data_IF_512334938863
#
_entry.id   IF_512334938863
#
_cell.length_a   1.000
_cell.length_b   1.000
_cell.length_c   1.000
_cell.angle_alpha   90.00
_cell.angle_beta   90.00
_cell.angle_gamma   90.00
#
_symmetry.space_group_name_H-M   'P 1'
#
loop_
_entity.id
_entity.type
_entity.pdbx_description
1 polymer ?
#
# COMPACT_ATOMS: atom_id res chain seq x y z
N UNK A 1 2.47 19.74 4.39
CA UNK A 1 1.29 18.37 4.30
C UNK A 1 1.59 17.83 3.17
N UNK A 2 2.09 16.10 3.11
CA UNK A 2 2.53 15.13 2.55
C UNK A 2 1.07 14.47 1.71
N UNK A 3 0.60 14.51 0.61
CA UNK A 3 -0.13 13.66 -0.14
C UNK A 3 0.18 12.37 -0.39
N UNK A 4 1.48 12.24 -0.38
CA UNK A 4 1.86 10.42 0.61
C UNK A 4 1.28 9.82 1.22
N UNK A 5 1.07 8.17 1.34
CA UNK A 5 0.61 7.78 2.17
C UNK A 5 1.69 6.94 2.77
N UNK A 6 1.42 6.75 4.25
CA UNK A 6 2.11 6.34 4.79
C UNK A 6 2.54 5.02 4.38
N UNK A 7 4.05 4.61 3.51
CA UNK A 7 4.25 3.69 3.36
C UNK A 7 4.69 2.28 4.32
N UNK A 8 3.97 2.24 5.45
CA UNK A 8 4.45 1.32 5.99
C UNK A 8 4.06 0.05 6.37
N UNK A 9 4.39 -0.96 6.05
CA UNK A 9 3.64 -2.32 6.18
C UNK A 9 2.11 -2.28 6.24
N UNK A 10 1.81 -2.15 5.14
CA UNK A 10 0.08 -2.23 4.62
C UNK A 10 -0.29 -3.85 4.51
N UNK A 11 -1.05 -4.20 5.21
CA UNK A 11 -1.53 -5.42 5.04
C UNK A 11 -3.14 -4.79 4.61
N UNK A 12 -3.68 -5.46 4.01
CA UNK A 12 -4.68 -5.68 3.82
C UNK A 12 -6.27 -6.25 4.66
N UNK A 13 -6.85 -5.42 5.19
CA UNK A 13 -8.02 -5.70 6.07
C UNK A 13 -8.42 -6.34 5.39
N UNK A 14 -9.02 -7.63 5.89
CA UNK A 14 -10.05 -8.67 5.35
C UNK A 14 -10.10 -9.55 6.54
N UNK A 15 -11.52 -9.29 7.04
CA UNK A 15 -12.77 -9.62 8.05
C UNK A 15 -12.80 -11.35 8.05
N UNK A 16 -12.60 -11.59 6.78
CA UNK A 16 -12.81 -12.96 6.25
C UNK A 16 -11.96 -14.18 6.45
N UNK A 17 -10.88 -13.81 5.65
CA UNK A 17 -9.70 -14.78 5.94
C UNK A 17 -9.12 -14.82 7.09
N UNK A 18 -8.31 -15.62 7.09
CA UNK A 18 -7.46 -16.41 8.58
C UNK A 18 -6.26 -15.72 8.30
N UNK A 19 -5.66 -15.78 7.10
CA UNK A 19 -4.61 -15.40 6.31
C UNK A 19 -4.17 -14.10 6.14
N UNK A 20 -2.62 -13.60 6.71
CA UNK A 20 -2.92 -11.88 6.37
C UNK A 20 -1.89 -11.91 4.69
N UNK A 21 -2.93 -11.05 4.57
CA UNK A 21 -2.53 -10.77 2.79
C UNK A 21 -1.92 -9.15 3.10
N UNK A 22 -0.85 -9.72 2.53
CA UNK A 22 -0.09 -8.20 1.72
C UNK A 22 -0.81 -7.60 0.13
N UNK A 23 -0.59 -5.92 -0.12
CA UNK A 23 -0.72 -5.97 -0.98
C UNK A 23 0.67 -4.86 -1.04
N UNK A 24 0.82 -4.48 -2.82
CA UNK A 24 1.46 -3.18 -2.80
C UNK A 24 0.73 -1.49 -2.81
N UNK A 25 0.53 -1.02 -1.99
CA UNK A 25 -0.02 0.07 -2.35
C UNK A 25 -0.29 0.47 -3.89
N UNK A 26 -1.37 0.65 -3.98
CA UNK A 26 -1.70 1.05 -5.58
C UNK A 26 -1.12 2.32 -5.91
N UNK A 27 -0.92 2.76 -6.96
CA UNK A 27 -0.93 4.19 -7.78
C UNK A 27 -1.80 5.04 -6.90
N UNK A 28 -1.26 6.41 -7.05
CA UNK A 28 -2.14 7.33 -6.28
C UNK A 28 -1.27 8.49 -6.76
N UNK A 29 -2.10 9.66 -7.46
CA UNK A 29 -1.96 10.85 -7.28
C UNK A 29 -2.67 11.61 -6.62
N UNK A 30 -2.30 13.18 -6.90
CA UNK A 30 -2.96 14.27 -5.81
C UNK A 30 -2.69 15.41 -6.66
N UNK A 31 -3.98 16.20 -6.54
CA UNK A 31 -4.69 17.57 -7.33
C UNK A 31 -4.56 18.24 -6.39
N UNK A 32 -3.54 19.82 -6.76
CA UNK A 32 -3.14 20.65 -5.47
C UNK A 32 -3.92 21.63 -6.46
N UNK A 33 -4.54 22.60 -5.71
CA UNK A 33 -4.93 24.17 -5.99
C UNK A 33 -4.60 24.71 -4.93
N UNK A 34 -4.05 26.26 -5.75
CA UNK A 34 -3.14 26.95 -4.74
C UNK A 34 -3.98 28.51 -4.99
N UNK A 35 -4.18 28.98 -3.65
CA UNK A 35 -4.92 30.56 -4.28
C UNK A 35 -4.31 30.99 -3.08
N UNK A 36 -4.40 32.76 -2.96
CA UNK A 36 -3.54 33.60 -2.18
C UNK A 36 -3.29 33.14 -0.74
N UNK A 37 -4.55 32.68 -0.07
CA UNK A 37 -4.25 32.16 1.37
C UNK A 37 -4.88 30.66 1.48
N UNK A 38 -5.05 29.78 0.41
CA UNK A 38 -5.50 28.66 0.86
C UNK A 38 -4.67 27.70 -0.34
N UNK A 39 -5.07 26.48 -0.11
CA UNK A 39 -4.50 25.32 -0.26
C UNK A 39 -5.07 24.69 -0.54
N UNK A 40 -5.74 23.65 -1.29
CA UNK A 40 -6.69 22.75 -1.75
C UNK A 40 -5.98 21.79 -2.12
N UNK A 41 -5.98 20.15 -1.44
CA UNK A 41 -5.37 18.71 -1.77
C UNK A 41 -6.65 17.90 -2.25
N UNK A 42 -6.53 17.34 -3.26
CA UNK A 42 -7.27 16.67 -3.53
C UNK A 42 -6.46 14.82 -3.91
N UNK A 43 -6.92 13.99 -2.45
CA UNK A 43 -5.78 12.92 -2.77
C UNK A 43 -6.66 11.75 -3.10
N UNK A 44 -6.20 10.79 -4.67
CA UNK A 44 -6.93 10.09 -5.31
C UNK A 44 -6.38 8.64 -5.10
N UNK A 45 -7.24 7.84 -5.34
CA UNK A 45 -6.83 6.32 -5.56
C UNK A 45 -6.65 6.12 -6.55
N UNK A 46 -5.64 5.72 -7.38
CA UNK A 46 -6.31 5.05 -8.89
C UNK A 46 -6.57 3.65 -9.35
N UNK A 47 -7.37 2.97 -9.26
CA UNK A 47 -7.54 1.65 -9.49
C UNK A 47 -7.17 0.93 -9.15
N UNK A 48 -7.19 0.31 -8.04
CA UNK A 48 -6.17 -0.57 -7.56
C UNK A 48 -7.22 -2.13 -8.20
N UNK A 49 -5.89 -3.00 -9.13
CA UNK A 49 -6.28 -4.07 -9.50
C UNK A 49 -4.66 -5.09 -8.95
N UNK A 50 -3.81 -4.95 -8.02
CA UNK A 50 -2.56 -5.00 -7.81
C UNK A 50 -3.39 -6.49 -6.98
N UNK A 51 -2.65 -7.57 -7.22
CA UNK A 51 -2.77 -9.24 -6.48
C UNK A 51 -1.94 -8.46 -5.08
N UNK A 52 -3.54 -9.28 -4.77
CA UNK A 52 -3.09 -9.60 -3.22
C UNK A 52 -1.97 -10.91 -2.85
N UNK A 53 -1.22 -10.77 -1.70
CA UNK A 53 -0.33 -11.91 -1.51
C UNK A 53 -0.37 -12.70 -0.03
N UNK A 54 -0.12 -13.92 -0.53
CA UNK A 54 0.23 -14.33 1.23
C UNK A 54 1.33 -14.02 2.15
N UNK A 55 1.84 -12.64 2.93
CA UNK A 55 2.73 -12.63 4.10
C UNK A 55 4.27 -14.15 4.34
N UNK A 56 3.16 -15.10 4.37
CA UNK A 56 3.74 -16.18 5.05
C UNK A 56 4.31 -17.44 3.69
N UNK A 57 3.88 -16.34 2.34
CA UNK A 57 4.68 -16.90 1.15
C UNK A 57 4.46 -16.24 0.14
N UNK A 58 5.43 -14.97 0.32
CA UNK A 58 5.63 -14.34 -0.54
C UNK A 58 5.58 -14.61 -1.76
N UNK A 59 5.62 -14.45 -3.08
CA UNK A 59 5.66 -14.66 -4.13
C UNK A 59 7.43 -13.98 -4.95
N UNK A 60 7.95 -12.96 -4.49
CA UNK A 60 9.48 -12.37 -4.20
C UNK A 60 9.97 -13.52 -3.06
N UNK A 61 10.81 -13.81 -3.74
CA UNK A 61 12.03 -14.39 -2.48
C UNK A 61 13.23 -12.88 -2.11
N UNK A 62 12.48 -12.47 -1.13
CA UNK A 62 13.19 -11.28 -0.70
C UNK A 62 13.68 -11.67 0.83
N UNK A 63 13.86 -10.40 1.33
CA UNK A 63 14.30 -10.57 2.70
C UNK A 63 13.46 -10.82 3.89
N UNK A 64 12.25 -10.96 3.50
CA UNK A 64 10.87 -11.49 4.18
C UNK A 64 10.35 -12.70 3.96
N UNK A 65 11.10 -14.05 3.27
CA UNK A 65 11.22 -15.35 3.27
C UNK A 65 12.48 -15.55 4.33
N UNK A 66 11.59 -16.48 5.19
CA UNK A 66 12.39 -17.10 5.73
C UNK A 66 13.53 -17.90 5.32
N UNK A 67 14.79 -17.88 5.30
CA UNK A 67 15.43 -18.56 5.02
C UNK A 67 15.69 -19.63 5.79
N UNK A 68 15.99 -21.10 5.12
CA UNK A 68 16.09 -22.40 6.13
C UNK A 68 17.81 -21.83 7.13
N UNK A 69 17.77 -22.32 8.03
CA UNK A 69 19.08 -22.00 8.86
C UNK A 69 19.94 -23.38 8.77
N UNK A 70 21.18 -22.75 8.13
CA UNK A 70 21.89 -24.34 8.07
C UNK A 70 22.15 -25.13 8.96
#
# INVERSE_FOLDING_TARGET
MSSLRAMNHQVQLDMTDSSLKGNFEPPAYGVVLFRDDTIIVHTHDFMDTSPAFDMARSPIDDWAVRKPHP
#
